data_IF_882819987549
#
_entry.id   IF_882819987549
#
_cell.length_a   1.000
_cell.length_b   1.000
_cell.length_c   1.000
_cell.angle_alpha   90.00
_cell.angle_beta   90.00
_cell.angle_gamma   90.00
#
_symmetry.space_group_name_H-M   'P 1'
#
loop_
_entity.id
_entity.type
_entity.pdbx_description
1 polymer ?
#
# COMPACT_ATOMS: atom_id res chain seq x y z
N UNK A 1 50.22 -11.78 22.77
CA UNK A 1 50.69 -11.15 21.61
C UNK A 1 49.97 -10.64 20.45
N UNK A 2 49.05 -9.76 20.20
CA UNK A 2 49.79 -8.30 19.62
C UNK A 2 48.84 -7.71 20.18
N UNK A 3 49.24 -6.42 21.24
CA UNK A 3 48.35 -5.19 21.58
C UNK A 3 48.43 -4.32 19.97
N UNK A 4 47.40 -3.86 19.26
CA UNK A 4 47.62 -2.91 18.80
C UNK A 4 47.21 -1.81 19.58
N UNK A 5 48.06 -0.80 19.46
CA UNK A 5 47.98 0.93 19.53
C UNK A 5 46.99 1.55 19.32
N UNK A 6 45.54 1.99 19.64
CA UNK A 6 44.98 2.65 18.77
C UNK A 6 45.54 4.31 18.95
N UNK A 7 46.40 5.07 18.29
CA UNK A 7 46.47 6.74 18.53
C UNK A 7 45.47 7.29 18.70
N UNK A 8 45.18 7.72 19.53
CA UNK A 8 44.12 8.62 20.00
C UNK A 8 44.84 10.12 19.30
N UNK A 9 44.86 10.45 18.01
CA UNK A 9 44.18 11.80 17.60
C UNK A 9 43.18 12.37 17.95
N UNK A 10 44.15 13.40 19.30
CA UNK A 10 42.82 15.10 19.87
C UNK A 10 43.77 16.09 18.70
N UNK A 11 42.44 16.44 18.33
CA UNK A 11 42.81 18.00 17.39
C UNK A 11 41.54 18.20 16.90
N UNK A 12 40.83 19.10 17.70
CA UNK A 12 40.18 20.17 17.46
C UNK A 12 38.85 20.38 17.32
N UNK A 13 38.26 21.24 18.51
CA UNK A 13 37.14 21.50 19.11
C UNK A 13 36.29 22.31 17.79
N UNK A 14 34.96 22.18 17.22
CA UNK A 14 34.38 22.71 16.31
C UNK A 14 33.71 24.09 17.21
N UNK A 15 34.43 25.40 16.85
CA UNK A 15 34.07 26.58 17.70
C UNK A 15 32.94 26.77 16.86
N UNK A 16 31.78 26.56 17.51
CA UNK A 16 30.57 27.25 17.01
C UNK A 16 30.92 28.78 16.67
N UNK A 17 31.34 29.18 16.01
CA UNK A 17 31.47 30.78 15.81
C UNK A 17 29.70 30.48 14.97
N UNK A 18 28.85 31.18 16.17
CA UNK A 18 28.11 32.00 15.56
C UNK A 18 28.01 32.36 13.99
N UNK A 19 27.52 31.74 13.18
CA UNK A 19 28.22 32.12 11.77
C UNK A 19 27.25 33.17 11.39
N UNK A 20 26.96 34.66 10.97
CA UNK A 20 25.54 35.44 10.63
C UNK A 20 25.14 35.09 9.41
N UNK A 21 24.11 34.40 10.11
CA UNK A 21 23.22 33.83 8.95
C UNK A 21 22.22 34.38 8.96
N UNK A 22 22.44 35.16 7.18
CA UNK A 22 21.43 36.37 7.00
C UNK A 22 20.81 34.74 6.45
N UNK A 23 18.93 35.66 6.53
CA UNK A 23 17.77 34.98 5.93
C UNK A 23 17.64 35.46 4.15
N UNK A 24 17.20 34.33 3.40
CA UNK A 24 16.84 34.81 1.92
C UNK A 24 15.61 35.81 1.98
N UNK A 25 15.27 36.72 1.28
CA UNK A 25 14.35 37.28 0.88
C UNK A 25 13.07 36.68 0.42
N UNK A 26 13.63 35.66 -0.23
CA UNK A 26 12.62 34.97 -0.86
C UNK A 26 11.99 33.77 -0.30
N UNK A 27 12.97 32.96 0.08
CA UNK A 27 12.29 31.77 0.41
C UNK A 27 12.85 31.64 2.19
N UNK A 28 12.88 32.45 2.65
CA UNK A 28 13.08 32.51 4.12
C UNK A 28 14.21 31.77 4.88
N UNK A 29 14.77 31.12 4.19
CA UNK A 29 15.95 30.25 4.80
C UNK A 29 17.37 31.04 4.86
N UNK A 30 17.76 31.14 6.20
CA UNK A 30 18.74 31.22 6.63
C UNK A 30 20.38 30.29 6.23
N UNK A 31 21.24 31.19 5.69
CA UNK A 31 22.34 30.80 5.18
C UNK A 31 23.27 31.89 5.30
N UNK A 32 24.98 31.20 5.57
CA UNK A 32 26.47 32.15 5.58
C UNK A 32 26.39 32.90 4.84
N UNK A 33 26.87 34.06 4.63
CA UNK A 33 26.95 34.99 3.86
C UNK A 33 27.90 34.82 2.55
N UNK A 34 28.67 33.64 2.04
CA UNK A 34 29.31 33.60 0.78
C UNK A 34 27.80 32.75 0.15
N UNK A 35 27.34 31.37 1.22
CA UNK A 35 26.66 31.00 0.28
C UNK A 35 24.82 31.90 0.25
N UNK A 36 24.52 33.00 1.05
CA UNK A 36 23.84 33.28 0.48
C UNK A 36 23.94 34.41 -0.48
N UNK A 37 25.18 34.97 -0.56
CA UNK A 37 25.27 35.66 -2.40
C UNK A 37 25.08 34.27 -3.91
N UNK A 38 25.70 33.11 -3.39
CA UNK A 38 25.17 31.99 -4.40
C UNK A 38 23.57 31.82 -4.47
N UNK A 39 23.05 31.86 -3.69
CA UNK A 39 21.77 31.64 -3.26
C UNK A 39 20.49 32.03 -3.53
N UNK A 40 20.83 33.60 -3.10
CA UNK A 40 19.88 34.47 -3.84
C UNK A 40 19.37 34.53 -5.22
N UNK A 41 20.14 34.76 -6.46
CA UNK A 41 20.05 34.50 -7.94
C UNK A 41 19.15 33.41 -7.93
N UNK A 42 20.00 32.19 -7.55
CA UNK A 42 19.32 30.72 -7.92
C UNK A 42 17.73 30.59 -7.06
N UNK A 43 17.40 31.15 -5.68
CA UNK A 43 16.36 30.88 -5.26
C UNK A 43 15.21 32.26 -5.77
N UNK A 44 15.77 33.38 -6.19
CA UNK A 44 14.74 34.22 -7.07
C UNK A 44 14.24 33.12 -8.09
N UNK A 45 15.40 32.85 -9.06
CA UNK A 45 14.87 32.41 -10.24
C UNK A 45 13.80 30.88 -10.40
N UNK A 46 13.77 30.18 -9.37
CA UNK A 46 12.99 29.10 -8.99
C UNK A 46 11.92 29.47 -8.44
N UNK A 47 11.76 30.44 -7.16
CA UNK A 47 10.52 30.67 -6.90
C UNK A 47 9.20 31.53 -7.74
N UNK A 48 10.44 32.64 -8.71
CA UNK A 48 9.12 33.67 -9.30
C UNK A 48 9.28 32.26 -10.39
N UNK A 49 9.48 31.23 -10.80
CA UNK A 49 9.40 31.02 -12.22
C UNK A 49 8.26 29.57 -11.69
N UNK A 50 7.12 29.36 -12.09
CA UNK A 50 5.88 28.10 -11.68
C UNK A 50 6.34 27.26 -12.63
N UNK A 51 7.39 26.41 -12.05
CA UNK A 51 7.43 24.70 -12.76
C UNK A 51 5.92 24.01 -13.41
N UNK A 52 5.93 23.65 -14.70
CA UNK A 52 5.15 23.04 -14.58
C UNK A 52 5.00 21.25 -13.71
N UNK A 53 3.53 21.20 -13.06
CA UNK A 53 3.75 20.19 -12.79
C UNK A 53 4.23 19.15 -13.27
N UNK A 54 5.27 18.07 -12.61
CA UNK A 54 5.64 17.26 -12.76
C UNK A 54 4.42 15.67 -13.54
N UNK A 55 4.55 15.30 -14.16
CA UNK A 55 3.40 14.40 -14.79
C UNK A 55 4.12 13.49 -15.03
N UNK A 56 3.82 12.04 -14.08
CA UNK A 56 5.03 10.98 -14.41
C UNK A 56 3.92 10.43 -15.24
N UNK A 57 2.86 10.37 -16.10
CA UNK A 57 2.68 9.91 -17.66
C UNK A 57 3.29 10.36 -18.71
N UNK A 58 3.45 11.33 -18.73
CA UNK A 58 4.55 12.37 -19.64
C UNK A 58 6.12 11.71 -19.53
N UNK A 59 6.26 11.63 -18.56
CA UNK A 59 7.81 11.16 -18.62
C UNK A 59 8.31 9.90 -18.81
N UNK A 60 6.65 8.82 -18.27
CA UNK A 60 6.69 7.21 -18.98
C UNK A 60 6.68 7.58 -20.48
N UNK A 61 6.03 8.44 -21.07
CA UNK A 61 5.40 8.16 -22.34
C UNK A 61 6.94 8.72 -23.12
N UNK A 62 7.51 10.08 -22.69
CA UNK A 62 9.30 10.44 -23.22
C UNK A 62 10.50 9.16 -24.05
N UNK A 63 10.65 9.14 -24.87
CA UNK A 63 11.12 8.52 -25.57
C UNK A 63 10.63 6.96 -26.04
N UNK A 64 9.10 6.58 -25.73
CA UNK A 64 8.17 5.59 -26.46
C UNK A 64 7.64 6.35 -27.71
N UNK A 65 7.36 5.33 -28.69
CA UNK A 65 6.78 5.42 -29.98
C UNK A 65 4.84 5.32 -29.53
N UNK A 66 4.84 5.14 -28.42
CA UNK A 66 3.14 5.24 -28.02
C UNK A 66 3.06 6.69 -28.14
N UNK A 67 2.14 7.45 -28.95
CA UNK A 67 1.48 8.23 -29.36
C UNK A 67 0.41 8.82 -28.47
N UNK A 68 -0.57 7.50 -28.01
CA UNK A 68 -1.71 7.81 -26.91
C UNK A 68 -1.89 6.43 -26.38
N UNK A 69 -1.59 7.08 -25.09
CA UNK A 69 -2.18 5.58 -23.77
C UNK A 69 -3.65 6.84 -23.75
N UNK A 70 -4.31 5.83 -24.16
CA UNK A 70 -5.72 5.62 -23.74
C UNK A 70 -6.16 6.23 -22.45
N UNK A 71 -6.47 7.20 -21.79
CA UNK A 71 -7.03 7.68 -20.74
C UNK A 71 -8.16 7.20 -20.92
N UNK A 72 -7.95 5.97 -19.15
CA UNK A 72 -8.87 5.05 -19.03
C UNK A 72 -10.50 6.51 -18.62
N UNK A 73 -11.18 6.16 -18.76
CA UNK A 73 -13.01 6.86 -19.21
C UNK A 73 -12.78 6.82 -17.18
N UNK A 74 -13.23 7.82 -16.86
CA UNK A 74 -13.36 7.51 -15.35
C UNK A 74 -15.10 6.75 -15.39
N UNK A 75 -14.61 5.92 -14.88
CA UNK A 75 -15.68 4.86 -14.55
C UNK A 75 -17.26 4.82 -13.96
N UNK A 76 -18.06 5.24 -14.50
CA UNK A 76 -19.34 5.30 -13.49
C UNK A 76 -19.50 5.12 -12.17
N UNK A 77 -19.46 5.93 -11.36
CA UNK A 77 -19.63 5.60 -9.92
C UNK A 77 -20.66 4.72 -10.18
N UNK A 78 -20.51 3.01 -9.53
CA UNK A 78 -21.98 2.32 -9.42
C UNK A 78 -22.28 2.71 -8.11
N UNK A 79 -23.49 3.00 -7.45
CA UNK A 79 -24.40 2.66 -6.71
C UNK A 79 -23.49 2.23 -5.55
N UNK A 80 -22.80 3.40 -5.05
CA UNK A 80 -21.87 2.73 -3.24
C UNK A 80 -22.91 1.61 -2.55
N UNK A 81 -22.29 0.73 -2.65
CA UNK A 81 -22.96 -0.43 -1.66
C UNK A 81 -22.52 -0.10 -0.34
N UNK A 82 -23.91 -0.09 0.52
CA UNK A 82 -23.10 0.24 2.06
C UNK A 82 -22.08 -0.78 2.55
N UNK A 83 -21.31 0.00 2.91
CA UNK A 83 -20.02 -0.38 3.72
C UNK A 83 -20.72 -1.23 5.11
N UNK A 84 -20.43 -2.88 5.15
CA UNK A 84 -20.02 -3.58 6.09
C UNK A 84 -19.22 -3.35 7.12
N UNK A 85 -18.72 -2.34 7.34
CA UNK A 85 -17.53 -1.83 8.12
C UNK A 85 -17.28 -2.34 9.88
N UNK A 86 -18.53 -2.22 10.49
CA UNK A 86 -19.00 -2.56 11.44
C UNK A 86 -18.91 -4.17 11.57
N UNK A 87 -19.41 -4.50 10.97
CA UNK A 87 -19.19 -5.93 10.87
C UNK A 87 -17.89 -6.74 10.87
N UNK A 88 -17.18 -6.28 9.56
CA UNK A 88 -15.35 -6.54 9.74
C UNK A 88 -14.49 -6.17 10.49
N UNK A 89 -15.24 -5.14 11.08
CA UNK A 89 -14.16 -4.72 12.66
C UNK A 89 -14.41 -5.33 13.14
N UNK A 90 -15.70 -5.71 13.51
CA UNK A 90 -16.11 -7.03 14.87
C UNK A 90 -15.66 -8.34 14.74
N UNK A 91 -15.52 -9.09 13.14
CA UNK A 91 -15.00 -9.98 12.99
C UNK A 91 -13.90 -9.84 13.33
N UNK A 92 -12.59 -8.79 12.63
CA UNK A 92 -11.55 -8.76 13.20
C UNK A 92 -11.01 -8.71 14.52
N UNK A 93 -11.52 -8.14 15.13
CA UNK A 93 -11.57 -8.02 16.76
C UNK A 93 -12.06 -9.20 17.58
N UNK A 94 -12.92 -9.87 16.90
CA UNK A 94 -13.27 -11.67 17.39
C UNK A 94 -11.88 -12.51 17.13
N UNK A 95 -11.06 -12.46 15.74
CA UNK A 95 -10.15 -12.97 15.62
C UNK A 95 -9.44 -12.94 16.31
N UNK A 96 -9.06 -11.58 16.50
CA UNK A 96 -7.52 -11.29 17.71
C UNK A 96 -7.98 -11.54 18.75
N UNK A 97 -9.46 -11.68 19.62
CA UNK A 97 -9.63 -11.70 20.71
C UNK A 97 -9.21 -13.70 20.97
N UNK A 98 -10.16 -14.92 19.71
CA UNK A 98 -10.05 -15.95 19.72
C UNK A 98 -8.44 -16.48 19.53
N UNK A 99 -7.57 -15.89 18.91
CA UNK A 99 -5.85 -16.22 19.02
C UNK A 99 -5.37 -16.01 19.98
N UNK A 100 -5.86 -14.65 20.60
CA UNK A 100 -5.08 -14.71 22.35
C UNK A 100 -5.69 -15.82 23.36
N UNK A 101 -6.87 -15.77 23.57
CA UNK A 101 -7.40 -17.50 24.04
C UNK A 101 -6.88 -18.39 23.70
N UNK A 102 -6.53 -19.28 22.85
CA UNK A 102 -5.59 -20.34 22.30
C UNK A 102 -3.90 -19.74 22.46
N UNK A 103 -3.75 -18.72 22.57
CA UNK A 103 -2.27 -18.96 23.50
C UNK A 103 -2.09 -18.98 24.86
N UNK A 104 -3.28 -18.46 25.20
CA UNK A 104 -3.21 -18.39 26.69
C UNK A 104 -3.25 -20.07 27.23
N UNK A 105 -4.67 -20.94 26.39
CA UNK A 105 -5.02 -21.64 27.26
C UNK A 105 -3.91 -22.98 26.88
N UNK A 106 -2.79 -22.58 25.68
CA UNK A 106 -1.49 -23.19 25.34
C UNK A 106 -0.52 -23.06 26.66
N UNK A 107 0.00 -22.10 26.91
CA UNK A 107 0.55 -21.27 28.47
C UNK A 107 -0.16 -22.28 29.23
N UNK A 108 -0.80 -21.91 29.75
CA UNK A 108 -1.18 -22.27 30.77
C UNK A 108 -1.68 -24.24 30.89
N UNK A 109 -1.54 -24.66 29.65
CA UNK A 109 -1.26 -26.63 29.47
C UNK A 109 -3.00 -26.72 29.88
N UNK A 110 -3.99 -25.80 29.41
CA UNK A 110 -5.33 -26.21 29.18
C UNK A 110 -5.72 -26.95 28.04
N UNK A 111 -7.08 -27.52 27.86
CA UNK A 111 -7.13 -27.89 26.34
C UNK A 111 -7.65 -26.56 25.68
N UNK A 112 -7.34 -26.62 24.18
CA UNK A 112 -7.44 -26.02 23.42
C UNK A 112 -9.22 -25.45 23.18
N UNK A 113 -9.71 -24.33 23.52
CA UNK A 113 -11.02 -23.62 23.07
C UNK A 113 -11.34 -24.25 21.67
N UNK A 114 -12.54 -24.36 21.37
CA UNK A 114 -13.12 -24.52 20.10
C UNK A 114 -12.90 -23.31 19.42
N UNK A 115 -12.10 -23.90 18.04
CA UNK A 115 -12.09 -22.92 16.64
C UNK A 115 -12.85 -22.04 16.76
N UNK A 116 -13.10 -20.41 15.96
CA UNK A 116 -13.95 -19.50 16.49
C UNK A 116 -15.09 -19.82 15.18
N UNK A 117 -15.97 -19.73 14.85
CA UNK A 117 -17.01 -20.13 13.60
C UNK A 117 -16.44 -19.30 12.43
N UNK A 118 -16.62 -19.81 11.03
CA UNK A 118 -15.90 -18.68 10.21
C UNK A 118 -17.02 -17.63 10.05
N UNK A 119 -15.99 -16.49 9.92
CA UNK A 119 -17.01 -14.93 9.35
C UNK A 119 -17.07 -15.58 8.03
N UNK A 120 -18.34 -15.31 8.14
CA UNK A 120 -19.40 -15.47 6.61
C UNK A 120 -18.99 -13.99 6.19
N UNK A 121 -18.21 -13.54 5.24
CA UNK A 121 -18.85 -12.24 4.45
C UNK A 121 -20.05 -12.11 4.34
N UNK A 122 -21.04 -11.39 4.26
CA UNK A 122 -22.04 -11.51 3.70
C UNK A 122 -22.52 -11.00 2.43
N UNK A 123 -21.33 -10.61 1.73
CA UNK A 123 -21.56 -9.93 0.26
C UNK A 123 -21.27 -10.88 -0.40
N UNK A 124 -20.72 -11.97 -0.48
CA UNK A 124 -20.29 -13.21 -1.26
C UNK A 124 -21.02 -13.81 -1.50
N UNK A 125 -21.63 -14.16 -2.72
CA UNK A 125 -22.28 -14.81 -3.39
C UNK A 125 -21.56 -16.26 -3.78
N UNK A 126 -22.27 -17.35 -3.19
CA UNK A 126 -22.23 -18.57 -3.09
C UNK A 126 -22.71 -19.23 -4.84
N UNK A 127 -21.43 -19.82 -5.58
CA UNK A 127 -21.86 -20.55 -6.36
C UNK A 127 -23.00 -21.91 -6.34
N UNK A 128 -23.91 -22.13 -7.21
CA UNK A 128 -24.54 -23.38 -7.20
C UNK A 128 -23.70 -24.60 -7.66
N UNK A 129 -22.88 -24.50 -8.58
CA UNK A 129 -22.19 -25.99 -9.10
C UNK A 129 -21.16 -26.46 -8.29
N UNK A 130 -20.47 -25.23 -7.53
CA UNK A 130 -19.25 -25.58 -6.96
C UNK A 130 -19.02 -25.69 -5.40
N UNK A 131 -19.93 -24.94 -5.00
CA UNK A 131 -20.55 -23.86 -3.53
C UNK A 131 -19.14 -23.44 -2.99
N UNK A 132 -18.52 -22.89 -4.43
CA UNK A 132 -17.62 -21.28 -4.17
C UNK A 132 -17.65 -20.14 -3.49
N UNK A 133 -17.96 -19.06 -2.54
CA UNK A 133 -18.06 -17.94 -2.81
C UNK A 133 -16.50 -16.60 -3.23
N UNK A 134 -17.88 -15.92 -3.78
CA UNK A 134 -16.98 -14.84 -4.78
C UNK A 134 -17.69 -13.46 -4.49
N UNK A 135 -16.92 -12.48 -4.21
CA UNK A 135 -17.54 -10.95 -4.73
C UNK A 135 -18.57 -10.99 -5.84
N UNK A 136 -19.47 -10.48 -5.43
CA UNK A 136 -20.39 -10.14 -7.04
C UNK A 136 -19.58 -10.00 -8.53
N UNK A 137 -18.66 -8.85 -8.58
CA UNK A 137 -18.32 -9.34 -9.81
C UNK A 137 -17.05 -10.41 -10.68
N UNK A 138 -16.58 -11.42 -9.18
CA UNK A 138 -15.81 -12.54 -9.96
C UNK A 138 -17.20 -13.80 -9.71
N UNK A 139 -18.32 -13.79 -9.24
CA UNK A 139 -19.53 -14.69 -9.16
C UNK A 139 -20.29 -14.93 -10.12
N UNK A 140 -20.65 -12.76 -10.83
CA UNK A 140 -21.20 -13.46 -12.42
C UNK A 140 -19.80 -13.87 -13.30
N UNK A 141 -18.94 -13.64 -13.62
CA UNK A 141 -17.96 -14.40 -14.33
C UNK A 141 -17.76 -16.00 -13.99
N UNK A 142 -17.42 -16.17 -12.74
CA UNK A 142 -17.56 -17.83 -12.33
C UNK A 142 -18.87 -18.30 -12.18
N UNK A 143 -20.17 -17.75 -12.00
CA UNK A 143 -21.21 -19.11 -11.82
C UNK A 143 -21.07 -19.20 -13.62
N UNK A 144 -20.99 -18.41 -14.59
CA UNK A 144 -21.52 -18.83 -16.16
C UNK A 144 -20.61 -19.89 -16.27
N UNK A 145 -19.18 -19.77 -16.34
CA UNK A 145 -18.10 -20.38 -16.09
C UNK A 145 -18.06 -21.85 -16.18
N UNK A 146 -18.85 -21.66 -14.49
CA UNK A 146 -18.74 -23.04 -13.83
C UNK A 146 -19.84 -24.17 -13.80
N UNK A 147 -21.03 -23.32 -14.25
CA UNK A 147 -22.25 -24.18 -14.67
C UNK A 147 -22.06 -24.70 -16.16
N UNK A 148 -21.37 -24.26 -17.09
CA UNK A 148 -20.83 -24.63 -18.73
C UNK A 148 -19.63 -26.03 -18.05
N UNK A 149 -18.67 -25.32 -17.42
CA UNK A 149 -17.95 -26.50 -16.59
C UNK A 149 -18.72 -27.93 -15.83
N UNK A 150 -19.70 -27.60 -14.73
CA UNK A 150 -19.95 -28.73 -14.40
C UNK A 150 -21.19 -29.87 -15.34
N UNK A 151 -21.82 -29.03 -15.86
CA UNK A 151 -22.57 -29.50 -17.27
C UNK A 151 -21.28 -30.50 -18.35
N UNK A 152 -20.48 -29.88 -18.62
CA UNK A 152 -19.42 -31.28 -19.22
C UNK A 152 -18.59 -31.72 -18.67
N UNK A 153 -18.67 -32.23 -17.72
CA UNK A 153 -18.37 -32.99 -16.33
C UNK A 153 -19.39 -34.02 -15.85
N UNK A 154 -20.57 -33.46 -15.98
CA UNK A 154 -21.69 -34.37 -15.62
C UNK A 154 -21.82 -35.16 -17.17
N UNK A 155 -21.68 -34.76 -18.49
CA UNK A 155 -21.71 -35.35 -19.18
C UNK A 155 -20.54 -36.74 -19.75
N UNK A 156 -19.08 -36.10 -19.07
CA UNK A 156 -18.44 -37.01 -19.18
C UNK A 156 -18.58 -38.32 -18.49
N UNK A 157 -18.56 -37.71 -17.26
CA UNK A 157 -19.35 -38.68 -15.88
C UNK A 157 -20.06 -40.13 -16.67
N UNK A 158 -20.79 -39.69 -17.56
CA UNK A 158 -21.83 -40.36 -18.20
C UNK A 158 -21.55 -41.21 -19.29
N UNK A 159 -20.49 -40.91 -19.78
CA UNK A 159 -19.74 -41.40 -21.18
C UNK A 159 -18.81 -42.26 -20.45
N UNK A 160 -18.38 -42.12 -19.88
CA UNK A 160 -17.07 -43.15 -19.32
C UNK A 160 -17.98 -44.53 -18.44
N UNK A 161 -18.88 -44.61 -18.08
CA UNK A 161 -20.02 -45.59 -17.47
C UNK A 161 -20.10 -46.79 -18.65
#
# INVERSE_FOLDING_TARGET
MSHIPGKELNGNGTIARSQDLAPCRTCGRRFAQDVLLRHDPICRKVFNKKRKPFSSMKQRLQGTEIMTVRKQHPQKKQPEKKSNWRQHHEDFINAIRSAKQVTKALKEGRPLPPPPPPSINPDYIQCPHCSRRFNEAAAERHIKFCEEQAIRRAFAAKTTR
#
